data_IF_006647852130
#
_entry.id   IF_006647852130
#
_cell.length_a   1.000
_cell.length_b   1.000
_cell.length_c   1.000
_cell.angle_alpha   90.00
_cell.angle_beta   90.00
_cell.angle_gamma   90.00
#
_symmetry.space_group_name_H-M   'P 1'
#
loop_
_entity.id
_entity.type
_entity.pdbx_description
1 polymer ?
#
# COMPACT_ATOMS: atom_id res chain seq x y z
N UNK A 1 24.94 -79.06 -7.10
CA UNK A 1 24.40 -78.79 -8.66
C UNK A 1 24.15 -77.26 -9.23
N UNK A 2 24.52 -77.66 -10.53
CA UNK A 2 24.75 -76.63 -11.59
C UNK A 2 23.27 -75.75 -11.52
N UNK A 3 23.58 -74.35 -11.74
CA UNK A 3 23.36 -73.65 -13.38
C UNK A 3 22.66 -72.24 -13.21
N UNK A 4 23.81 -72.09 -14.31
CA UNK A 4 23.77 -70.62 -14.77
C UNK A 4 22.45 -69.90 -15.53
N UNK A 5 21.71 -69.21 -14.91
CA UNK A 5 21.23 -68.25 -16.63
C UNK A 5 21.41 -66.53 -16.19
N UNK A 6 21.71 -65.80 -17.46
CA UNK A 6 21.87 -65.06 -17.91
C UNK A 6 20.71 -64.36 -18.25
N UNK A 7 19.97 -63.22 -17.96
CA UNK A 7 19.14 -62.27 -19.12
C UNK A 7 19.14 -60.77 -18.36
N UNK A 8 19.73 -60.04 -18.98
CA UNK A 8 18.77 -58.85 -20.14
C UNK A 8 18.42 -57.77 -19.34
N UNK A 9 19.32 -56.74 -19.44
CA UNK A 9 17.87 -55.29 -19.22
C UNK A 9 17.14 -55.46 -20.49
N UNK A 10 15.45 -55.28 -19.93
CA UNK A 10 14.60 -53.96 -20.79
C UNK A 10 13.94 -53.19 -19.69
N UNK A 11 14.41 -52.25 -19.66
CA UNK A 11 13.77 -50.86 -19.29
C UNK A 11 12.17 -50.68 -19.74
N UNK A 12 11.27 -50.22 -18.72
CA UNK A 12 10.21 -49.80 -18.42
C UNK A 12 10.40 -48.46 -17.68
N UNK A 13 10.35 -47.20 -18.54
CA UNK A 13 9.95 -45.94 -17.82
C UNK A 13 8.27 -46.02 -18.21
N UNK A 14 7.93 -46.38 -16.85
CA UNK A 14 6.76 -45.89 -16.73
C UNK A 14 6.70 -44.53 -16.49
N UNK A 15 6.61 -43.61 -17.55
CA UNK A 15 6.26 -41.94 -17.56
C UNK A 15 4.97 -42.01 -17.15
N UNK A 16 4.76 -41.62 -16.02
CA UNK A 16 3.93 -41.13 -15.14
C UNK A 16 3.06 -39.46 -16.01
N UNK A 17 2.17 -39.79 -17.19
CA UNK A 17 1.93 -38.47 -17.56
C UNK A 17 1.18 -37.69 -16.38
N UNK A 18 1.51 -36.88 -15.51
CA UNK A 18 0.87 -36.25 -14.97
C UNK A 18 0.22 -35.07 -15.91
N UNK A 19 -1.68 -34.87 -15.35
CA UNK A 19 -1.90 -34.32 -16.60
C UNK A 19 -1.32 -32.99 -16.62
N UNK A 20 -1.05 -32.10 -17.54
CA UNK A 20 -0.87 -30.68 -17.72
C UNK A 20 -1.77 -29.68 -17.37
N UNK A 21 -1.41 -29.37 -16.78
CA UNK A 21 -2.01 -28.02 -16.62
C UNK A 21 -2.96 -28.03 -16.99
N UNK A 22 -3.86 -27.70 -16.72
CA UNK A 22 -5.59 -26.70 -16.54
C UNK A 22 -5.43 -25.44 -16.47
N UNK A 23 -4.56 -24.57 -17.69
CA UNK A 23 -4.74 -23.36 -17.64
C UNK A 23 -5.87 -22.81 -17.11
N UNK A 24 -6.40 -22.40 -16.29
CA UNK A 24 -7.04 -21.52 -15.44
C UNK A 24 -7.25 -20.04 -15.98
N UNK A 25 -7.72 -20.24 -17.15
CA UNK A 25 -7.72 -19.13 -17.56
C UNK A 25 -8.62 -18.02 -17.05
N UNK A 26 -7.75 -17.21 -15.65
CA UNK A 26 -8.76 -16.53 -15.18
C UNK A 26 -9.20 -15.65 -15.77
N UNK A 27 -10.65 -15.31 -16.21
CA UNK A 27 -11.73 -14.62 -16.70
C UNK A 27 -10.90 -12.80 -15.97
N UNK A 28 -10.11 -12.80 -16.60
CA UNK A 28 -9.60 -10.98 -16.41
C UNK A 28 -10.62 -10.19 -16.32
N UNK A 29 -11.33 -9.94 -15.35
CA UNK A 29 -12.35 -8.80 -15.29
C UNK A 29 -11.77 -7.85 -15.82
N UNK A 30 -12.37 -7.06 -16.87
CA UNK A 30 -12.18 -5.51 -17.39
C UNK A 30 -12.99 -4.81 -16.41
N UNK A 31 -12.21 -3.61 -16.55
CA UNK A 31 -13.05 -1.78 -16.02
C UNK A 31 -12.55 -1.10 -16.06
N UNK A 32 -13.56 0.02 -16.28
CA UNK A 32 -13.00 1.46 -16.85
C UNK A 32 -12.71 2.17 -15.28
N UNK A 33 -11.39 2.92 -15.42
CA UNK A 33 -11.29 3.53 -13.96
C UNK A 33 -10.69 4.95 -14.96
N UNK A 34 -11.36 6.09 -14.65
CA UNK A 34 -11.21 7.40 -15.12
C UNK A 34 -9.57 8.15 -13.98
N UNK A 35 -8.62 8.72 -15.18
CA UNK A 35 -7.79 8.99 -14.47
C UNK A 35 -7.50 10.74 -14.87
N UNK A 36 -7.99 11.40 -13.92
CA UNK A 36 -7.49 13.32 -13.48
C UNK A 36 -6.86 13.54 -13.66
N UNK A 37 -6.16 14.33 -14.03
CA UNK A 37 -4.39 15.22 -13.73
C UNK A 37 -4.98 16.88 -13.32
N UNK A 38 -5.05 17.48 -12.17
CA UNK A 38 -5.07 18.69 -12.26
C UNK A 38 -3.38 18.76 -11.81
N UNK A 39 -3.24 19.87 -10.55
CA UNK A 39 -2.62 19.91 -9.36
C UNK A 39 -1.98 18.63 -8.81
N UNK A 40 -2.89 17.42 -9.04
CA UNK A 40 -2.90 16.15 -8.24
C UNK A 40 -3.40 15.12 -9.55
N UNK A 41 -2.79 14.11 -9.77
CA UNK A 41 -3.68 13.22 -10.05
C UNK A 41 -4.77 12.19 -9.03
N UNK A 42 -6.08 12.19 -9.71
CA UNK A 42 -6.50 11.54 -9.33
C UNK A 42 -7.40 10.12 -10.07
N UNK A 43 -7.65 8.58 -9.14
CA UNK A 43 -8.44 7.82 -9.55
C UNK A 43 -9.57 7.36 -9.64
N UNK A 44 -10.87 7.27 -10.41
CA UNK A 44 -12.18 7.19 -9.68
C UNK A 44 -12.66 8.45 -8.46
N UNK A 45 -11.61 9.56 -8.49
CA UNK A 45 -12.04 10.65 -7.64
C UNK A 45 -11.06 10.72 -6.51
N UNK A 46 -10.32 9.51 -6.49
CA UNK A 46 -9.94 9.57 -5.69
C UNK A 46 -8.26 10.44 -5.67
N UNK A 47 -7.55 11.08 -5.23
CA UNK A 47 -6.49 11.58 -5.21
C UNK A 47 -4.87 10.51 -4.67
N UNK A 48 -3.83 10.50 -5.73
CA UNK A 48 -2.97 9.18 -5.79
C UNK A 48 -1.90 10.01 -5.77
N UNK A 49 -0.68 9.87 -4.99
CA UNK A 49 0.47 9.84 -4.67
C UNK A 49 1.13 9.03 -4.35
N UNK A 50 2.19 8.36 -5.52
CA UNK A 50 3.13 7.49 -5.23
C UNK A 50 4.68 8.13 -6.05
N UNK A 51 5.80 7.46 -6.35
CA UNK A 51 6.62 7.18 -7.38
C UNK A 51 6.15 7.81 -8.87
N UNK A 52 5.18 7.23 -9.58
CA UNK A 52 4.68 7.53 -10.71
C UNK A 52 3.48 8.67 -10.53
N UNK A 53 2.70 8.91 -9.73
CA UNK A 53 2.03 10.05 -9.52
C UNK A 53 2.14 11.18 -8.91
N UNK A 54 2.63 12.02 -9.23
CA UNK A 54 3.02 13.34 -8.41
C UNK A 54 2.36 14.59 -7.99
N UNK A 55 2.41 15.48 -7.32
CA UNK A 55 1.95 16.51 -7.23
C UNK A 55 2.40 17.52 -7.00
N UNK A 56 1.67 18.76 -7.46
CA UNK A 56 2.37 20.41 -7.87
C UNK A 56 2.76 20.56 -6.67
N UNK A 57 3.76 21.85 -6.71
CA UNK A 57 4.65 22.24 -5.80
C UNK A 57 3.26 23.31 -5.11
N UNK A 58 2.51 23.88 -5.39
CA UNK A 58 1.62 24.32 -5.03
C UNK A 58 0.46 23.95 -4.68
N UNK A 59 0.33 22.41 -4.27
CA UNK A 59 -1.12 21.67 -3.45
C UNK A 59 0.10 22.00 -2.16
N UNK A 60 -1.51 22.55 -1.12
CA UNK A 60 -0.78 22.40 -0.09
C UNK A 60 -2.58 22.67 0.64
N UNK A 61 -3.19 21.56 0.56
CA UNK A 61 -4.56 21.06 1.23
C UNK A 61 -4.71 21.31 2.58
N UNK A 62 -3.69 20.91 3.35
CA UNK A 62 -3.57 20.46 4.93
C UNK A 62 -4.41 19.53 5.43
N UNK A 63 -4.67 19.07 6.32
CA UNK A 63 -5.11 17.52 7.13
C UNK A 63 -6.56 17.63 6.47
N UNK A 64 -7.07 16.65 6.19
CA UNK A 64 -8.47 16.22 5.17
C UNK A 64 -9.54 16.19 6.58
N UNK A 65 -10.58 17.25 6.85
CA UNK A 65 -11.58 17.26 7.87
C UNK A 65 -12.06 15.92 8.02
N UNK A 66 -12.54 15.01 6.69
CA UNK A 66 -13.31 13.65 6.75
C UNK A 66 -12.37 12.69 7.52
N UNK A 67 -10.85 12.85 6.62
CA UNK A 67 -9.43 11.61 7.72
C UNK A 67 -9.50 11.75 8.82
N UNK A 68 -9.69 13.31 9.36
CA UNK A 68 -9.75 13.25 10.79
C UNK A 68 -10.86 13.41 11.80
N UNK A 69 -12.49 13.43 11.31
CA UNK A 69 -13.65 12.54 11.76
C UNK A 69 -13.34 11.33 11.90
N UNK A 70 -12.89 10.19 11.06
CA UNK A 70 -13.19 9.00 11.04
C UNK A 70 -11.92 8.68 12.01
N UNK A 71 -10.49 9.50 11.87
CA UNK A 71 -8.94 8.94 12.70
C UNK A 71 -9.93 9.03 14.13
N UNK A 72 -10.43 10.32 14.11
CA UNK A 72 -10.88 10.36 16.06
C UNK A 72 -11.76 9.26 16.35
N UNK A 73 -12.57 8.70 15.78
CA UNK A 73 -13.82 7.73 16.06
C UNK A 73 -12.58 6.52 16.00
N UNK A 74 -12.08 6.41 15.06
CA UNK A 74 -11.34 5.09 15.18
C UNK A 74 -10.46 5.51 16.82
N UNK A 75 -9.70 5.91 16.97
CA UNK A 75 -9.24 6.48 17.99
C UNK A 75 -9.84 6.34 19.46
N UNK A 76 -10.91 6.68 19.59
CA UNK A 76 -12.11 6.54 20.58
C UNK A 76 -12.68 4.95 20.74
N UNK A 77 -12.89 4.60 19.75
CA UNK A 77 -12.89 3.14 19.72
C UNK A 77 -11.86 2.20 19.90
N UNK A 78 -10.31 2.54 19.69
CA UNK A 78 -9.43 1.91 20.37
C UNK A 78 -9.16 1.95 21.65
N UNK A 79 -9.53 3.04 22.06
CA UNK A 79 -9.59 3.48 24.03
C UNK A 79 -10.17 2.82 24.30
N UNK A 80 -11.43 2.66 23.66
CA UNK A 80 -12.57 1.31 24.91
C UNK A 80 -11.86 -0.27 24.87
N UNK A 81 -11.14 -0.03 23.95
CA UNK A 81 -10.53 -1.43 24.14
C UNK A 81 -8.72 -1.44 25.28
N UNK A 82 -8.62 -0.23 25.49
CA UNK A 82 -7.29 -0.32 25.67
C UNK A 82 -5.76 0.46 25.07
N UNK A 83 -6.31 0.23 24.14
CA UNK A 83 -5.27 0.75 23.20
C UNK A 83 -4.95 1.92 22.81
N UNK A 84 -4.21 2.59 22.60
CA UNK A 84 -3.83 4.14 22.22
C UNK A 84 -2.49 4.24 20.93
N UNK A 85 -3.80 4.93 20.02
CA UNK A 85 -3.26 4.88 18.46
C UNK A 85 -2.70 7.00 18.88
N UNK A 86 -1.58 7.00 18.67
CA UNK A 86 -1.06 8.36 18.60
C UNK A 86 -0.57 8.73 17.21
N UNK A 87 -0.51 10.16 17.13
CA UNK A 87 -0.22 10.21 15.33
C UNK A 87 1.44 10.61 15.84
N UNK A 88 2.28 10.45 14.89
CA UNK A 88 3.74 11.36 14.83
C UNK A 88 3.62 12.16 13.86
N UNK A 89 4.05 13.04 14.57
CA UNK A 89 4.75 14.21 13.79
C UNK A 89 4.62 15.76 14.49
N UNK A 90 3.67 17.01 13.82
CA UNK A 90 3.46 17.94 14.88
C UNK A 90 2.21 17.79 15.18
N UNK A 91 1.70 18.02 16.46
CA UNK A 91 0.39 18.53 17.12
C UNK A 91 -0.65 19.26 15.95
N UNK A 92 -1.50 18.81 15.69
CA UNK A 92 -2.73 19.38 14.95
C UNK A 92 -2.41 19.44 13.06
N UNK A 93 -1.24 18.73 13.00
CA UNK A 93 -1.18 18.31 11.79
C UNK A 93 -1.31 17.08 11.29
N UNK A 94 -2.15 16.10 11.97
CA UNK A 94 -2.82 15.22 11.90
C UNK A 94 -1.85 14.28 10.50
N UNK A 95 -0.34 14.47 10.66
CA UNK A 95 0.02 13.49 9.44
C UNK A 95 -0.10 14.60 8.18
N UNK A 96 -0.77 15.81 8.26
CA UNK A 96 0.46 16.23 7.00
C UNK A 96 0.95 17.02 6.93
N UNK A 97 2.05 16.91 5.92
CA UNK A 97 3.05 17.43 5.29
C UNK A 97 3.15 18.20 4.49
N UNK A 98 3.84 19.67 3.93
CA UNK A 98 4.20 20.33 2.68
C UNK A 98 4.94 19.70 1.85
N UNK A 99 4.76 20.67 0.71
CA UNK A 99 6.46 20.00 -0.12
C UNK A 99 7.37 20.18 0.16
N UNK A 100 7.46 21.94 0.84
CA UNK A 100 8.30 22.04 1.27
C UNK A 100 9.64 21.61 2.46
N UNK A 101 7.90 20.81 3.15
CA UNK A 101 8.40 19.98 4.56
C UNK A 101 9.03 18.69 3.83
N UNK A 102 8.46 18.17 2.96
CA UNK A 102 9.17 17.10 2.61
C UNK A 102 9.99 16.88 1.91
N UNK A 103 10.86 18.09 0.78
CA UNK A 103 12.00 19.00 0.44
C UNK A 103 12.68 18.36 1.25
N UNK A 104 13.02 19.19 2.63
CA UNK A 104 14.02 19.38 3.49
C UNK A 104 14.25 18.07 3.91
N UNK A 105 13.35 16.94 4.28
CA UNK A 105 13.47 15.83 4.85
C UNK A 105 13.70 14.92 3.89
N UNK A 106 13.71 15.13 2.50
CA UNK A 106 14.26 14.20 1.47
C UNK A 106 15.80 14.49 1.17
N UNK A 107 16.01 15.69 1.07
CA UNK A 107 17.63 16.30 1.31
C UNK A 107 18.31 16.26 2.11
N UNK A 108 17.77 15.98 3.39
CA UNK A 108 18.36 15.48 4.69
C UNK A 108 18.86 13.94 4.48
N UNK A 109 17.54 12.95 4.37
CA UNK A 109 17.88 11.76 4.16
C UNK A 109 19.35 11.34 2.91
N UNK A 110 18.81 12.17 1.79
CA UNK A 110 19.80 11.93 0.70
C UNK A 110 21.26 12.12 1.24
N UNK A 111 21.83 13.63 2.57
CA UNK A 111 22.69 13.65 2.94
C UNK A 111 22.95 12.89 4.24
N UNK A 112 22.37 11.96 4.36
CA UNK A 112 22.66 11.07 5.25
C UNK A 112 23.09 9.69 4.87
N UNK A 113 22.12 9.24 3.90
CA UNK A 113 21.98 7.89 3.49
C UNK A 113 22.40 7.53 1.96
N UNK A 114 23.09 8.92 1.00
CA UNK A 114 22.65 8.80 -0.10
C UNK A 114 21.09 8.24 -1.07
N UNK A 115 21.33 8.50 -2.29
CA UNK A 115 20.29 8.87 -2.81
C UNK A 115 19.55 7.48 -3.27
N UNK A 116 20.36 7.13 -3.48
CA UNK A 116 19.48 5.34 -3.66
C UNK A 116 18.87 4.69 -2.92
N UNK A 117 19.67 4.66 -1.19
CA UNK A 117 18.75 4.51 0.00
C UNK A 117 17.50 5.52 0.57
N UNK A 118 17.89 6.93 0.00
CA UNK A 118 16.73 7.60 0.46
C UNK A 118 15.47 7.16 -0.52
N UNK A 119 15.63 7.26 -1.85
CA UNK A 119 14.78 6.71 -2.64
C UNK A 119 13.71 5.45 -1.92
N UNK A 120 14.38 4.37 -1.12
CA UNK A 120 13.47 3.40 -0.92
C UNK A 120 13.04 4.04 0.44
N UNK A 121 13.49 4.27 1.33
CA UNK A 121 12.77 4.97 2.69
C UNK A 121 12.37 6.21 2.82
N UNK A 122 12.13 7.46 2.00
CA UNK A 122 11.32 8.40 1.70
C UNK A 122 10.99 9.08 0.23
N UNK A 123 10.25 9.77 0.41
CA UNK A 123 9.33 9.88 -0.88
C UNK A 123 10.28 11.42 -1.55
N UNK A 124 10.53 11.56 -2.64
CA UNK A 124 10.50 13.14 -3.20
C UNK A 124 9.20 13.90 -2.88
N UNK A 125 9.83 14.87 -2.96
CA UNK A 125 8.60 16.06 -2.81
C UNK A 125 7.89 15.95 -4.14
N UNK A 126 6.57 16.27 -3.76
CA UNK A 126 5.37 15.94 -4.69
C UNK A 126 4.60 14.39 -4.97
N UNK A 127 5.96 13.52 -4.10
CA UNK A 127 5.44 12.28 -4.50
C UNK A 127 4.91 11.30 -2.78
N UNK A 128 4.79 12.40 -1.51
CA UNK A 128 4.37 11.66 -0.69
C UNK A 128 3.09 11.81 -0.49
N UNK A 129 2.16 10.72 0.00
CA UNK A 129 0.82 10.79 0.34
C UNK A 129 0.73 11.58 1.54
N UNK A 130 1.26 11.87 2.34
CA UNK A 130 1.67 13.08 3.62
C UNK A 130 1.01 14.74 2.99
N UNK A 131 1.48 15.01 1.43
CA UNK A 131 0.75 16.11 0.91
C UNK A 131 -0.57 15.88 0.63
N UNK A 132 -0.47 15.05 0.38
CA UNK A 132 -2.54 14.42 0.44
C UNK A 132 -3.45 15.14 1.27
N UNK A 133 -2.45 14.82 2.54
CA UNK A 133 -3.60 15.23 3.78
C UNK A 133 -4.32 13.98 3.93
N UNK A 134 -3.72 13.30 3.93
CA UNK A 134 -4.86 11.49 3.55
C UNK A 134 -4.48 10.46 4.46
N UNK A 135 -2.81 10.76 4.73
CA UNK A 135 -1.49 9.97 5.38
C UNK A 135 -1.85 10.20 6.54
N UNK A 136 -1.53 8.75 7.44
CA UNK A 136 -1.06 9.40 9.25
C UNK A 136 0.10 8.16 9.14
N UNK A 137 0.99 8.68 10.32
CA UNK A 137 2.23 7.38 10.85
C UNK A 137 1.59 7.67 11.77
N UNK A 138 1.17 6.05 12.32
CA UNK A 138 0.66 5.98 13.77
C UNK A 138 1.70 5.29 14.50
N UNK A 139 1.55 5.78 15.94
CA UNK A 139 2.95 5.20 17.11
C UNK A 139 1.90 5.02 18.42
N UNK A 140 2.39 3.46 18.51
CA UNK A 140 1.60 2.88 20.14
C UNK A 140 1.97 4.35 21.05
N UNK A 141 0.85 4.63 21.66
CA UNK A 141 0.84 5.65 22.42
C UNK A 141 1.43 4.75 23.80
N UNK A 142 1.68 3.98 24.00
CA UNK A 142 1.92 2.87 25.27
C UNK A 142 3.64 2.92 25.60
N UNK A 143 3.95 2.72 24.12
CA UNK A 143 5.40 2.49 23.68
C UNK A 143 6.23 3.11 23.26
N UNK A 144 7.03 3.43 23.52
CA UNK A 144 7.98 4.64 22.57
C UNK A 144 8.63 3.78 20.89
N UNK A 145 7.30 3.46 20.47
CA UNK A 145 8.12 2.99 19.40
C UNK A 145 8.55 4.16 18.30
N UNK A 146 9.68 3.96 17.72
CA UNK A 146 10.30 4.68 16.11
C UNK A 146 9.20 4.36 15.40
N UNK A 147 9.06 5.02 14.21
CA UNK A 147 8.46 4.68 13.31
C UNK A 147 9.62 3.47 11.87
N UNK A 148 9.41 2.33 12.10
CA UNK A 148 10.05 1.10 12.70
C UNK A 148 9.31 -0.48 12.14
N UNK A 149 9.89 -1.03 11.47
CA UNK A 149 8.60 -2.20 11.62
C UNK A 149 8.51 -2.81 12.54
N UNK A 150 8.77 -2.59 13.59
CA UNK A 150 8.67 -3.62 15.51
C UNK A 150 7.20 -3.41 15.37
N UNK A 151 6.94 -1.94 14.74
CA UNK A 151 5.25 -1.60 15.37
C UNK A 151 4.74 -2.29 14.79
N UNK A 152 4.91 -3.75 14.04
CA UNK A 152 3.94 -4.46 13.72
C UNK A 152 3.62 -5.66 14.91
N UNK A 153 4.32 -5.57 15.83
CA UNK A 153 3.81 -6.26 17.05
C UNK A 153 2.98 -5.79 18.06
N UNK A 154 2.92 -4.46 18.12
CA UNK A 154 2.50 -3.66 19.03
C UNK A 154 0.92 -3.90 18.60
N UNK A 155 0.31 -3.94 20.05
CA UNK A 155 -1.54 -3.75 20.01
C UNK A 155 -1.51 -2.73 19.36
N UNK A 156 -1.46 -1.57 18.93
CA UNK A 156 -1.93 -0.57 18.06
C UNK A 156 -1.86 -1.09 16.72
N UNK A 157 -0.53 -1.37 16.46
CA UNK A 157 -1.03 -2.41 14.80
C UNK A 157 -1.54 -3.41 14.62
N UNK A 158 -1.73 -4.10 15.84
CA UNK A 158 -2.77 -5.62 15.72
C UNK A 158 -4.30 -4.95 15.29
N UNK A 159 -4.68 -4.14 15.79
CA UNK A 159 -6.04 -3.21 15.87
C UNK A 159 -6.32 -2.54 14.38
N UNK A 160 -4.97 -1.79 14.40
CA UNK A 160 -5.10 -1.25 12.50
C UNK A 160 -5.46 -2.34 11.53
N UNK A 161 -4.90 -3.14 11.79
CA UNK A 161 -5.07 -4.40 10.82
C UNK A 161 -6.36 -5.06 11.02
N UNK A 162 -6.60 -4.92 11.79
CA UNK A 162 -7.98 -5.60 11.80
C UNK A 162 -8.92 -4.67 11.76
N UNK A 163 -8.83 -3.40 12.12
CA UNK A 163 -10.54 -2.59 12.23
C UNK A 163 -10.25 -1.38 11.28
N UNK A 164 -8.91 -0.98 10.95
CA UNK A 164 -8.55 0.40 10.50
C UNK A 164 -9.83 0.72 9.13
N UNK A 165 -9.76 -0.50 7.88
CA UNK A 165 -11.08 -0.35 6.83
C UNK A 165 -12.12 0.07 7.08
N UNK A 166 -12.87 -0.18 8.31
CA UNK A 166 -14.47 -0.11 8.87
C UNK A 166 -14.47 1.98 8.89
N UNK A 167 -13.29 2.66 9.56
CA UNK A 167 -12.91 3.64 9.43
C UNK A 167 -12.59 4.50 8.15
N UNK A 168 -12.28 4.16 6.72
CA UNK A 168 -11.72 4.33 5.57
C UNK A 168 -10.05 4.47 5.61
N UNK A 169 -9.56 3.79 6.17
CA UNK A 169 -7.92 3.96 6.28
C UNK A 169 -7.49 2.01 5.80
N UNK A 170 -6.19 2.24 5.35
CA UNK A 170 -5.91 1.10 4.63
C UNK A 170 -4.15 1.18 5.23
N UNK A 171 -3.40 -0.14 5.34
CA UNK A 171 -2.11 0.15 5.55
C UNK A 171 -1.53 0.08 4.31
N UNK A 172 -1.00 1.17 4.25
CA UNK A 172 -0.95 1.40 3.07
C UNK A 172 0.27 0.88 1.73
N UNK A 173 1.33 0.53 2.74
CA UNK A 173 2.45 -0.14 2.27
C UNK A 173 2.86 -1.65 3.13
N UNK A 174 2.25 -2.39 2.32
CA UNK A 174 1.88 -4.22 2.88
C UNK A 174 3.55 -4.65 2.95
N UNK A 175 3.70 -5.66 3.69
CA UNK A 175 5.01 -6.26 3.67
C UNK A 175 5.17 -7.51 2.19
N UNK A 176 5.91 -7.37 1.45
CA UNK A 176 6.61 -7.93 0.41
C UNK A 176 5.88 -7.25 -1.13
N UNK A 177 5.34 -6.19 -0.73
CA UNK A 177 4.20 -5.32 -1.50
C UNK A 177 5.53 -4.21 -2.40
N UNK A 178 6.90 -4.44 -2.12
CA UNK A 178 7.23 -3.29 -2.42
C UNK A 178 7.76 -2.60 -3.82
N UNK A 179 7.58 -3.86 -4.51
CA UNK A 179 8.19 -3.66 -6.11
C UNK A 179 6.19 -3.29 -6.38
N UNK A 180 5.57 -3.07 -6.02
CA UNK A 180 3.92 -2.94 -6.54
C UNK A 180 4.54 -1.17 -6.03
N UNK A 181 3.90 -0.62 -4.82
CA UNK A 181 3.90 0.15 -3.76
C UNK A 181 5.04 1.00 -4.16
N UNK A 182 6.55 0.70 -4.54
CA UNK A 182 7.48 1.20 -4.28
C UNK A 182 8.17 1.59 -3.14
N UNK A 183 7.41 1.47 -1.96
CA UNK A 183 7.81 1.50 -0.76
C UNK A 183 8.28 0.37 0.02
N UNK A 184 9.20 0.10 1.00
CA UNK A 184 9.40 -0.63 2.33
C UNK A 184 7.85 -0.78 2.81
N UNK A 185 7.71 -1.88 3.80
CA UNK A 185 6.93 -2.36 4.93
C UNK A 185 6.77 -0.85 5.88
N UNK A 186 5.54 -0.06 5.73
CA UNK A 186 5.35 0.54 6.91
C UNK A 186 4.16 0.12 7.40
N UNK A 187 4.26 -0.67 8.66
CA UNK A 187 2.74 -1.02 9.13
C UNK A 187 1.99 -0.04 9.96
N UNK A 188 2.77 1.32 10.53
CA UNK A 188 2.57 2.92 10.95
C UNK A 188 1.67 3.40 9.82
N UNK A 189 1.89 3.30 8.56
CA UNK A 189 1.66 4.18 7.79
C UNK A 189 0.14 4.01 7.07
N UNK A 190 -1.03 4.80 7.59
CA UNK A 190 -2.38 4.61 7.25
C UNK A 190 -2.65 5.63 6.19
N UNK A 191 -3.55 5.11 5.13
CA UNK A 191 -3.57 5.79 3.56
C UNK A 191 -5.78 6.08 4.50
N UNK A 192 -6.11 7.39 4.19
CA UNK A 192 -7.73 7.44 4.18
C UNK A 192 -7.85 7.22 2.50
N UNK A 193 -8.83 6.43 2.23
CA UNK A 193 -9.65 6.32 0.91
C UNK A 193 -11.39 6.00 1.13
N UNK A 194 -11.60 6.38 1.92
CA UNK A 194 -13.05 6.42 2.80
C UNK A 194 -13.55 4.78 2.74
N UNK A 195 -14.24 4.49 3.50
CA UNK A 195 -15.02 3.18 4.16
C UNK A 195 -15.40 2.31 2.79
N UNK A 196 -15.78 2.65 1.51
CA UNK A 196 -16.08 1.66 0.67
C UNK A 196 -15.16 0.55 -0.12
N UNK A 197 -14.34 2.00 -0.37
CA UNK A 197 -12.54 1.74 -1.31
C UNK A 197 -11.67 0.62 0.30
N UNK A 198 -11.77 1.07 1.00
CA UNK A 198 -10.92 0.42 2.50
C UNK A 198 -11.25 -1.01 2.70
N UNK A 199 -12.62 -1.16 2.88
CA UNK A 199 -13.25 -2.44 3.00
C UNK A 199 -13.12 -3.07 1.66
N UNK A 200 -12.89 -2.57 0.50
CA UNK A 200 -12.77 -3.62 -0.74
C UNK A 200 -10.94 -3.93 -0.64
N UNK A 201 -10.38 -3.27 -0.31
CA UNK A 201 -8.76 -3.26 -0.40
C UNK A 201 -8.76 -4.14 0.45
N UNK A 202 -9.32 -3.96 2.02
CA UNK A 202 -9.12 -4.77 2.48
C UNK A 202 -9.78 -6.52 2.63
N UNK A 203 -11.34 -6.54 1.81
CA UNK A 203 -11.58 -7.70 1.50
C UNK A 203 -10.87 -8.73 0.84
N UNK A 204 -9.85 -7.86 -0.39
CA UNK A 204 -9.63 -8.69 -1.96
C UNK A 204 -7.99 -8.55 -1.45
N UNK A 205 -7.60 -8.08 -0.01
CA UNK A 205 -5.98 -8.43 -0.04
C UNK A 205 -4.94 -7.90 -0.51
N UNK A 206 -5.61 -6.55 -1.42
CA UNK A 206 -4.44 -5.83 -2.03
C UNK A 206 -3.77 -4.83 -1.65
N UNK A 207 -2.90 -4.07 -2.44
CA UNK A 207 -2.85 -2.37 -2.77
C UNK A 207 -3.54 -1.52 -3.19
N UNK A 208 -2.94 -0.52 -2.96
CA UNK A 208 -4.06 0.61 -4.07
C UNK A 208 -3.61 0.57 -5.13
N UNK A 209 -2.46 0.23 -5.16
CA UNK A 209 -2.22 0.26 -6.89
C UNK A 209 -2.43 -0.93 -7.17
N UNK A 210 -3.21 -2.14 -6.65
CA UNK A 210 -3.61 -3.31 -7.22
C UNK A 210 -4.90 -3.49 -7.56
N UNK A 211 -5.37 -2.36 -6.50
CA UNK A 211 -7.16 -2.11 -6.45
C UNK A 211 -7.25 -0.95 -7.76
N UNK A 212 -6.50 -0.23 -8.67
CA UNK A 212 -6.77 0.37 -9.42
C UNK A 212 -6.12 -0.05 -10.67
N UNK A 213 -5.48 -1.01 -10.96
CA UNK A 213 -4.99 -1.42 -11.91
C UNK A 213 -3.35 -0.88 -12.56
N UNK A 214 -2.70 -0.30 -11.25
CA UNK A 214 -1.89 0.73 -11.44
C UNK A 214 -0.32 0.41 -10.88
N UNK A 215 -0.08 -1.03 -10.79
CA UNK A 215 0.70 -1.40 -10.22
C UNK A 215 2.09 -1.53 -11.47
N UNK A 216 1.62 -1.16 -12.88
CA UNK A 216 2.60 -1.19 -14.15
C UNK A 216 3.20 -0.03 -14.00
N UNK A 217 4.73 -0.21 -14.66
CA UNK A 217 5.75 0.73 -14.36
C UNK A 217 5.39 2.23 -14.62
N UNK A 218 4.56 1.65 -15.84
CA UNK A 218 4.07 3.62 -16.64
C UNK A 218 2.89 4.14 -16.32
N UNK A 219 3.08 4.99 -15.89
CA UNK A 219 1.80 6.17 -15.19
C UNK A 219 1.23 6.32 -16.74
N UNK A 220 -0.26 6.07 -16.29
CA UNK A 220 -1.13 6.25 -17.38
C UNK A 220 -1.59 7.79 -17.58
N UNK A 221 -2.44 8.13 -18.76
CA UNK A 221 -2.25 9.47 -19.42
C UNK A 221 -3.98 9.57 -18.71
N UNK A 222 -4.48 11.04 -18.79
CA UNK A 222 -5.78 11.58 -18.42
C UNK A 222 -6.51 11.00 -19.38
N UNK A 223 -7.86 10.11 -18.53
CA UNK A 223 -8.72 9.74 -19.77
C UNK A 223 -9.35 8.52 -18.90
N UNK A 224 -10.17 7.70 -19.61
CA UNK A 224 -10.68 6.25 -19.32
C UNK A 224 -9.77 5.56 -20.15
N UNK A 225 -9.69 4.52 -18.98
CA UNK A 225 -8.78 3.08 -19.03
C UNK A 225 -9.57 2.23 -18.87
N UNK A 226 -9.42 0.77 -19.65
CA UNK A 226 -9.67 -0.16 -19.87
C UNK A 226 -8.57 -1.25 -18.92
N UNK A 227 -8.57 -1.83 -17.66
CA UNK A 227 -7.27 -2.19 -17.13
C UNK A 227 -7.93 -3.37 -16.51
N UNK A 228 -6.90 -4.81 -17.34
CA UNK A 228 -6.84 -6.52 -16.95
C UNK A 228 -6.62 -6.45 -15.51
N UNK A 229 -7.97 -7.40 -15.11
CA UNK A 229 -7.39 -8.24 -13.52
C UNK A 229 -7.80 -7.07 -12.64
N UNK A 230 -8.28 -6.11 -12.66
CA UNK A 230 -8.93 -5.33 -11.57
C UNK A 230 -9.92 -5.70 -11.09
N UNK A 231 -10.03 -5.32 -9.93
CA UNK A 231 -11.02 -5.85 -8.69
C UNK A 231 -12.17 -4.49 -9.39
N UNK A 232 -12.87 -4.13 -9.77
CA UNK A 232 -13.98 -3.73 -10.30
C UNK A 232 -15.19 -4.08 -9.84
N UNK A 233 -16.13 -3.31 -8.83
CA UNK A 233 -17.44 -2.66 -9.12
C UNK A 233 -17.85 -1.50 -7.87
N UNK A 234 -18.41 -0.95 -8.33
CA UNK A 234 -18.60 0.65 -7.35
C UNK A 234 -19.15 -0.27 -6.54
#
# INVERSE_FOLDING_TARGET
MNAFAKLSLAGLIVATTFPLHETHAANHRSCSIHVGNKTISKINGIPIANKQYYMSRKYNPGANKTMIKWYNKMKADARKQGINLEIVGQTGAYGYRSYATQQYLYNSYVASYGQAYANRISARPGTSEHQLGLAMDIKDGTNYGTLSTSFEYTAASKYLQKNAHKYGFIIRYLKGKEQITGFMYEPWHIRYVGRTHAARIKYNNVTLEEYFGIQEKKRLSSGNHTVRGVICKY
#
